data_IF_789777103063
#
_entry.id   IF_789777103063
#
_cell.length_a   1.000
_cell.length_b   1.000
_cell.length_c   1.000
_cell.angle_alpha   90.00
_cell.angle_beta   90.00
_cell.angle_gamma   90.00
#
_symmetry.space_group_name_H-M   'P 1'
#
loop_
_entity.id
_entity.type
_entity.pdbx_description
1 polymer ?
#
# COMPACT_ATOMS: atom_id res chain seq x y z
N UNK A 1 5.84 -4.41 -2.98
CA UNK A 1 6.73 -4.57 -4.15
C UNK A 1 6.50 -3.50 -5.12
N UNK A 2 5.66 -2.94 -5.08
CA UNK A 2 5.54 -1.52 -6.09
C UNK A 2 5.58 -0.23 -6.21
N UNK A 3 6.16 -0.07 -4.53
CA UNK A 3 6.73 1.57 -4.03
C UNK A 3 8.02 1.73 -4.37
N UNK A 4 7.62 3.22 -5.34
CA UNK A 4 9.14 3.48 -5.67
C UNK A 4 9.38 4.50 -4.92
N UNK A 5 8.97 5.07 -3.59
CA UNK A 5 9.49 5.86 -2.78
C UNK A 5 10.74 5.30 -1.96
N UNK A 6 10.33 5.56 -0.44
CA UNK A 6 11.16 4.56 0.18
C UNK A 6 10.34 4.41 2.15
N UNK A 7 11.29 4.05 2.71
CA UNK A 7 10.53 4.13 4.29
C UNK A 7 11.18 4.98 4.82
N UNK A 8 10.34 5.52 6.14
CA UNK A 8 10.63 6.75 6.85
C UNK A 8 11.27 5.46 7.67
N UNK A 9 12.47 6.35 8.71
CA UNK A 9 13.28 6.19 9.58
C UNK A 9 13.18 7.51 10.61
N UNK A 10 12.78 7.41 11.85
CA UNK A 10 13.34 8.19 12.90
C UNK A 10 15.26 8.63 12.72
N UNK A 11 15.82 9.33 12.58
CA UNK A 11 17.02 9.50 12.32
C UNK A 11 17.59 9.50 14.36
N UNK A 12 17.05 10.55 14.88
CA UNK A 12 17.45 10.89 16.16
C UNK A 12 15.89 11.20 17.11
N UNK A 13 16.62 11.70 18.31
CA UNK A 13 15.16 12.37 19.40
C UNK A 13 15.19 13.60 18.78
N UNK A 14 16.14 14.39 18.28
CA UNK A 14 15.87 15.59 17.66
C UNK A 14 14.74 15.67 16.55
N UNK A 15 14.50 14.78 15.59
CA UNK A 15 13.72 14.10 14.40
C UNK A 15 11.93 14.13 15.18
N UNK A 16 12.00 13.37 16.22
CA UNK A 16 10.95 13.15 16.25
C UNK A 16 9.64 14.05 16.42
N UNK A 17 9.90 15.16 17.19
CA UNK A 17 8.51 16.19 17.09
C UNK A 17 8.24 16.60 15.45
N UNK A 18 9.23 16.32 14.56
CA UNK A 18 9.20 17.43 13.48
C UNK A 18 8.22 15.85 12.77
N UNK A 19 8.82 14.74 12.55
CA UNK A 19 8.48 14.00 11.92
C UNK A 19 6.70 13.21 12.63
N UNK A 20 6.63 13.71 13.45
CA UNK A 20 5.41 13.55 14.06
C UNK A 20 4.25 14.56 13.95
N UNK A 21 4.81 15.55 13.96
CA UNK A 21 4.02 16.57 13.39
C UNK A 21 3.56 16.48 12.23
N UNK A 22 4.36 16.30 10.75
CA UNK A 22 4.34 16.24 9.66
C UNK A 22 3.48 14.88 9.05
N UNK A 23 3.45 13.75 9.92
CA UNK A 23 2.43 12.78 9.89
C UNK A 23 0.90 13.03 10.48
N UNK A 24 1.01 13.64 11.43
CA UNK A 24 -0.50 14.72 12.01
C UNK A 24 -1.27 14.93 11.02
N UNK A 25 -0.15 16.29 10.85
CA UNK A 25 -0.45 17.33 9.47
C UNK A 25 -0.86 16.56 8.30
N UNK A 26 -0.44 15.79 7.75
CA UNK A 26 -0.67 15.08 6.58
C UNK A 26 -1.78 14.80 6.78
N UNK A 27 -2.52 13.46 7.47
CA UNK A 27 -3.80 13.24 8.19
C UNK A 27 -5.03 14.09 8.73
N UNK A 28 -4.71 15.35 8.76
CA UNK A 28 -5.19 16.37 8.98
C UNK A 28 -5.57 15.89 10.19
N UNK A 29 -4.90 15.80 10.99
CA UNK A 29 -5.23 15.31 12.39
C UNK A 29 -6.28 14.57 12.98
N UNK A 30 -6.87 13.51 12.45
CA UNK A 30 -7.52 12.65 12.74
C UNK A 30 -6.78 11.18 12.41
N UNK A 31 -5.68 11.37 12.55
CA UNK A 31 -4.65 10.36 13.13
C UNK A 31 -5.06 9.82 14.13
N UNK A 32 -4.71 8.10 14.76
CA UNK A 32 -4.52 7.98 16.13
C UNK A 32 -3.10 8.17 16.81
N UNK A 33 -2.96 9.33 17.72
CA UNK A 33 -1.75 9.76 18.16
C UNK A 33 -0.93 8.80 19.25
N UNK A 34 -1.09 7.76 19.22
CA UNK A 34 -0.46 6.47 20.27
C UNK A 34 -0.07 5.93 18.60
N UNK A 35 -1.01 5.38 18.03
CA UNK A 35 -0.46 4.91 16.78
C UNK A 35 0.46 5.19 15.95
N UNK A 36 0.66 6.63 15.99
CA UNK A 36 1.69 7.19 15.24
C UNK A 36 3.43 7.50 15.98
N UNK A 37 2.93 7.35 17.00
CA UNK A 37 4.01 7.49 18.20
C UNK A 37 4.95 6.10 18.00
N UNK A 38 3.61 5.53 18.21
CA UNK A 38 4.32 3.42 18.28
C UNK A 38 5.36 3.68 17.01
N UNK A 39 4.68 3.63 15.93
CA UNK A 39 5.24 3.92 14.03
C UNK A 39 6.49 4.62 14.15
N UNK A 40 6.99 5.92 14.43
CA UNK A 40 7.96 6.23 14.30
C UNK A 40 9.32 5.90 15.70
N UNK A 41 8.99 5.75 16.47
CA UNK A 41 9.78 4.69 18.04
C UNK A 41 10.11 3.53 17.54
N UNK A 42 9.56 3.22 16.70
CA UNK A 42 9.48 1.67 16.31
C UNK A 42 10.35 1.65 15.15
N UNK A 43 10.74 2.69 14.45
CA UNK A 43 11.14 2.64 12.89
C UNK A 43 12.86 2.12 12.81
N UNK A 44 13.39 2.50 13.92
CA UNK A 44 14.97 2.40 13.92
C UNK A 44 15.41 0.66 13.83
N UNK A 45 14.14 0.43 14.89
CA UNK A 45 14.16 -1.09 14.87
C UNK A 45 14.10 -2.26 14.16
N UNK A 46 12.92 -1.27 13.29
CA UNK A 46 12.70 -2.33 11.66
C UNK A 46 13.57 -2.38 10.83
N UNK A 47 14.29 -0.71 10.55
CA UNK A 47 14.88 -0.96 9.59
C UNK A 47 16.46 -1.61 9.66
N UNK A 48 17.29 -1.88 10.92
CA UNK A 48 17.98 -2.33 11.51
C UNK A 48 17.20 -4.12 11.34
N UNK A 49 16.17 -4.52 11.62
CA UNK A 49 15.76 -5.79 11.05
C UNK A 49 16.03 -5.93 9.66
N UNK A 50 15.47 -4.90 8.68
CA UNK A 50 15.69 -5.10 7.27
C UNK A 50 16.93 -5.26 7.11
N UNK A 51 17.69 -4.64 7.42
CA UNK A 51 19.23 -4.42 6.90
C UNK A 51 19.87 -5.99 7.41
N UNK A 52 19.32 -6.56 8.50
CA UNK A 52 19.39 -8.25 8.78
C UNK A 52 19.23 -9.22 7.73
N UNK A 53 18.36 -8.64 7.11
CA UNK A 53 17.20 -9.70 6.33
C UNK A 53 18.38 -9.42 4.48
N UNK A 54 19.71 -8.08 4.68
CA UNK A 54 19.80 -8.13 3.20
C UNK A 54 19.24 -7.10 2.29
N UNK A 55 18.37 -6.28 3.09
CA UNK A 55 17.93 -4.71 2.33
C UNK A 55 19.15 -4.00 2.36
N UNK A 56 19.13 -3.60 1.04
CA UNK A 56 19.99 -2.48 0.85
C UNK A 56 19.75 -1.02 0.28
N UNK A 57 19.93 -0.49 1.57
CA UNK A 57 19.32 1.15 1.44
C UNK A 57 20.64 1.36 0.93
N UNK A 58 20.45 2.29 0.16
CA UNK A 58 21.07 3.61 -0.75
C UNK A 58 21.95 4.56 0.69
N UNK A 59 23.91 4.34 0.17
CA UNK A 59 24.16 4.61 1.42
C UNK A 59 25.12 6.43 0.90
N UNK A 60 25.04 7.18 1.68
CA UNK A 60 27.13 8.43 1.44
C UNK A 60 28.01 8.14 1.40
N UNK A 61 28.55 8.80 0.55
CA UNK A 61 30.32 8.52 0.19
C UNK A 61 30.92 7.83 1.50
N UNK A 62 30.47 8.38 3.44
CA UNK A 62 31.02 7.76 4.23
C UNK A 62 30.41 6.11 4.70
N UNK A 63 29.64 5.73 3.66
CA UNK A 63 29.07 4.45 3.79
C UNK A 63 27.71 4.47 5.13
N UNK A 64 27.34 5.75 5.78
CA UNK A 64 26.67 5.53 6.27
C UNK A 64 24.89 5.48 5.33
N UNK A 65 23.99 5.58 6.12
CA UNK A 65 22.39 5.22 5.50
C UNK A 65 22.27 6.88 4.93
N UNK A 66 21.95 7.04 3.44
CA UNK A 66 21.57 8.34 2.99
C UNK A 66 20.36 8.50 3.26
N UNK A 67 19.35 9.29 3.20
CA UNK A 67 18.27 10.31 3.56
C UNK A 67 17.69 11.34 2.39
N UNK A 68 16.60 10.79 1.72
CA UNK A 68 15.86 11.80 1.09
C UNK A 68 14.60 12.27 1.37
N UNK A 69 13.82 13.17 1.27
CA UNK A 69 13.02 13.74 1.44
C UNK A 69 11.90 13.74 0.21
N UNK A 70 10.86 13.99 0.59
CA UNK A 70 9.60 13.56 -0.19
C UNK A 70 9.07 14.51 0.30
N UNK A 71 7.46 15.05 -0.42
CA UNK A 71 6.32 15.86 -0.34
C UNK A 71 5.64 16.30 0.84
N UNK A 72 5.76 16.96 1.51
CA UNK A 72 4.71 17.02 3.14
C UNK A 72 5.88 16.58 4.08
N UNK A 73 6.79 16.35 3.81
CA UNK A 73 7.87 15.92 4.78
C UNK A 73 9.19 17.49 5.17
N UNK A 74 9.54 17.38 6.39
CA UNK A 74 9.80 18.74 6.74
C UNK A 74 11.50 18.54 7.02
N UNK A 75 12.07 17.03 6.79
CA UNK A 75 13.25 16.71 6.94
C UNK A 75 13.16 15.65 6.27
N UNK A 76 14.57 15.64 6.16
CA UNK A 76 15.20 14.20 5.00
C UNK A 76 14.94 12.71 6.10
N UNK A 77 14.05 12.02 5.78
CA UNK A 77 13.97 11.09 7.08
C UNK A 77 13.63 9.60 6.38
N UNK A 78 13.93 9.54 5.23
CA UNK A 78 13.59 8.67 4.05
C UNK A 78 14.79 7.87 3.50
N UNK A 79 14.64 6.44 3.62
CA UNK A 79 15.61 5.71 3.52
C UNK A 79 14.85 4.69 2.02
N UNK A 80 15.70 4.87 1.13
CA UNK A 80 15.70 4.31 -0.45
C UNK A 80 16.49 3.32 -1.10
N UNK A 81 16.22 2.76 -2.65
CA UNK A 81 16.92 2.06 -2.88
C UNK A 81 16.44 2.55 -4.25
N UNK A 82 17.18 3.10 -5.49
CA UNK A 82 17.05 3.97 -6.34
C UNK A 82 15.49 4.22 -6.03
N UNK A 83 14.84 3.85 -7.24
CA UNK A 83 12.80 4.23 -7.34
C UNK A 83 12.12 2.68 -7.21
N UNK A 84 12.98 1.73 -6.71
CA UNK A 84 12.53 -0.07 -6.10
C UNK A 84 12.17 -0.28 -4.86
N UNK A 85 12.16 0.66 -3.77
CA UNK A 85 12.62 0.20 -2.53
C UNK A 85 11.69 -1.03 -2.12
N UNK A 86 10.56 -0.79 -2.89
CA UNK A 86 9.35 -1.81 -2.34
C UNK A 86 9.59 -2.79 -2.68
N UNK A 87 10.59 -3.70 -4.20
CA UNK A 87 11.28 -4.56 -5.04
C UNK A 87 12.13 -5.23 -4.00
N UNK A 88 12.91 -3.97 -3.36
CA UNK A 88 14.44 -4.78 -2.59
C UNK A 88 14.09 -5.15 -1.46
N UNK A 89 13.02 -4.12 -0.46
CA UNK A 89 12.54 -4.64 1.09
C UNK A 89 11.59 -6.11 0.66
N UNK A 90 10.77 -6.04 -0.25
CA UNK A 90 10.12 -7.53 -0.57
C UNK A 90 10.45 -8.91 -0.70
N UNK A 91 11.25 -8.39 -2.10
CA UNK A 91 12.20 -9.51 -2.15
C UNK A 91 13.32 -10.61 -1.34
N UNK A 92 14.18 -9.32 -0.64
CA UNK A 92 14.68 -10.29 0.50
C UNK A 92 13.87 -10.84 1.67
N UNK A 93 12.53 -9.97 2.31
CA UNK A 93 11.70 -10.73 3.13
C UNK A 93 11.49 -12.30 2.63
N UNK A 94 10.74 -12.07 1.06
CA UNK A 94 10.51 -13.40 0.74
C UNK A 94 11.88 -14.73 0.79
N UNK A 95 12.86 -14.17 0.47
CA UNK A 95 14.21 -15.08 0.15
C UNK A 95 13.96 -15.29 1.77
N UNK A 96 14.04 -14.39 2.42
CA UNK A 96 14.62 -14.55 3.96
C UNK A 96 13.02 -15.93 4.25
N UNK A 97 11.94 -15.74 4.15
CA UNK A 97 10.54 -16.65 4.73
C UNK A 97 11.20 -18.03 3.68
N UNK A 98 11.60 -18.40 2.44
CA UNK A 98 11.51 -19.44 2.19
C UNK A 98 13.20 -19.80 2.33
N UNK A 99 13.79 -19.64 3.21
CA UNK A 99 14.70 -20.75 3.74
C UNK A 99 14.11 -20.90 4.96
N UNK A 100 12.66 -20.53 5.68
CA UNK A 100 12.76 -21.00 6.79
C UNK A 100 11.94 -22.25 6.61
N UNK A 101 12.56 -23.61 7.24
CA UNK A 101 11.51 -24.72 7.09
C UNK A 101 10.14 -24.99 7.60
N UNK A 102 9.58 -23.85 8.54
CA UNK A 102 8.46 -24.24 9.52
C UNK A 102 7.45 -23.10 8.38
N UNK A 103 8.07 -22.38 7.63
CA UNK A 103 6.83 -21.73 6.50
C UNK A 103 6.51 -22.08 5.28
N UNK A 104 5.39 -22.06 5.17
CA UNK A 104 5.07 -22.90 4.03
C UNK A 104 4.07 -21.87 2.76
N UNK A 105 4.62 -21.80 1.92
CA UNK A 105 4.00 -20.67 1.05
C UNK A 105 3.22 -21.28 0.03
N UNK A 106 1.79 -20.98 -0.14
CA UNK A 106 1.20 -21.19 -0.96
C UNK A 106 0.64 -20.06 -1.72
N UNK A 107 1.25 -20.47 -2.91
CA UNK A 107 1.22 -19.33 -4.55
C UNK A 107 -0.06 -19.31 -5.23
N UNK A 108 -0.90 -18.86 -6.17
CA UNK A 108 -2.00 -19.08 -6.29
C UNK A 108 -3.32 -19.51 -5.94
N UNK A 109 -3.37 -18.99 -4.41
CA UNK A 109 -4.02 -19.37 -3.53
C UNK A 109 -5.25 -18.53 -2.80
N UNK A 110 -6.45 -18.19 -2.91
CA UNK A 110 -7.66 -17.06 -2.52
C UNK A 110 -7.97 -17.96 -1.58
N UNK A 111 -7.86 -16.71 -0.08
CA UNK A 111 -8.91 -16.91 1.15
C UNK A 111 -10.39 -16.31 0.56
N UNK A 112 -11.36 -17.64 0.81
CA UNK A 112 -12.47 -17.25 0.25
C UNK A 112 -13.53 -17.29 1.64
N UNK A 113 -13.57 -17.47 2.84
CA UNK A 113 -13.80 -17.62 4.08
C UNK A 113 -12.55 -17.82 5.12
N UNK A 114 -13.63 -17.32 6.62
CA UNK A 114 -12.74 -17.76 7.85
C UNK A 114 -13.90 -18.76 8.12
N UNK A 115 -13.19 -19.73 9.34
CA UNK A 115 -14.45 -20.35 10.06
C UNK A 115 -14.28 -19.76 11.35
N UNK A 116 -15.23 -19.58 11.95
CA UNK A 116 -15.43 -18.85 12.98
C UNK A 116 -17.36 -19.23 13.89
N UNK A 117 -16.87 -19.08 15.13
CA UNK A 117 -17.87 -19.51 15.92
C UNK A 117 -17.89 -18.58 17.14
N UNK A 118 -18.31 -18.38 17.95
CA UNK A 118 -18.91 -17.26 19.01
C UNK A 118 -17.98 -15.86 19.03
N UNK A 119 -17.93 -15.10 17.95
CA UNK A 119 -16.55 -14.40 17.71
C UNK A 119 -15.32 -14.51 17.83
N UNK A 120 -14.94 -16.02 17.37
CA UNK A 120 -13.58 -16.59 17.56
C UNK A 120 -13.05 -16.76 16.51
N UNK A 121 -12.50 -16.41 15.68
CA UNK A 121 -11.58 -17.33 14.31
C UNK A 121 -10.67 -18.41 14.80
N UNK A 122 -10.68 -19.54 13.96
CA UNK A 122 -10.03 -21.13 13.75
C UNK A 122 -9.23 -21.35 12.94
N UNK A 123 -9.65 -20.18 12.06
CA UNK A 123 -8.64 -20.63 10.64
C UNK A 123 -9.58 -19.99 9.02
N UNK A 124 -9.11 -20.83 8.08
CA UNK A 124 -9.35 -20.08 6.75
C UNK A 124 -10.38 -20.73 6.08
N UNK A 125 -11.01 -20.85 4.77
CA UNK A 125 -11.13 -21.47 3.81
C UNK A 125 -10.44 -20.95 2.53
N UNK A 126 -9.70 -21.82 1.83
CA UNK A 126 -9.22 -21.28 0.52
C UNK A 126 -9.42 -21.90 -0.36
N UNK A 127 -9.03 -21.13 -1.41
CA UNK A 127 -9.58 -21.59 -3.21
C UNK A 127 -7.87 -21.87 -3.72
N UNK A 128 -8.10 -23.51 -4.04
CA UNK A 128 -6.52 -23.54 -4.71
C UNK A 128 -6.81 -23.06 -6.33
N UNK A 129 -5.94 -23.41 -7.01
CA UNK A 129 -5.78 -22.95 -8.57
C UNK A 129 -6.46 -23.44 -9.38
N UNK A 130 -6.54 -25.53 -8.90
CA UNK A 130 -7.91 -25.83 -9.51
C UNK A 130 -9.13 -25.98 -9.38
N UNK A 131 -9.13 -25.07 -8.71
CA UNK A 131 -10.83 -24.74 -8.04
C UNK A 131 -10.95 -25.51 -6.56
N UNK A 132 -10.09 -26.23 -6.24
CA UNK A 132 -10.49 -27.14 -5.28
C UNK A 132 -10.48 -26.19 -3.89
N UNK A 133 -11.94 -26.76 -2.58
CA UNK A 133 -12.29 -25.58 -1.63
C UNK A 133 -11.38 -26.58 -0.25
N UNK A 134 -9.88 -26.07 0.48
CA UNK A 134 -9.91 -26.36 1.59
C UNK A 134 -9.93 -25.48 2.38
N UNK A 135 -9.64 -26.31 3.70
CA UNK A 135 -9.83 -25.57 5.24
C UNK A 135 -8.40 -25.51 5.57
N UNK A 136 -7.92 -24.21 6.31
CA UNK A 136 -6.77 -24.65 7.25
C UNK A 136 -7.04 -23.88 8.53
N UNK A 137 -6.54 -25.30 9.30
CA UNK A 137 -6.91 -24.57 10.53
C UNK A 137 -5.97 -23.96 11.38
N UNK A 138 -5.96 -23.00 11.96
CA UNK A 138 -4.55 -22.13 12.56
C UNK A 138 -5.28 -21.66 13.98
N UNK A 139 -4.21 -21.23 15.49
CA UNK A 139 -4.27 -20.92 16.35
C UNK A 139 -4.56 -19.12 15.84
N UNK A 140 -3.68 -18.22 15.11
CA UNK A 140 -4.21 -17.18 14.81
C UNK A 140 -4.38 -17.28 13.48
N UNK A 141 -5.02 -16.33 13.12
CA UNK A 141 -4.90 -15.82 11.63
C UNK A 141 -4.70 -14.42 11.39
N UNK A 142 -3.41 -14.02 10.44
CA UNK A 142 -3.74 -12.64 10.31
C UNK A 142 -4.05 -12.12 8.99
N UNK A 143 -4.66 -10.96 8.52
CA UNK A 143 -5.32 -10.39 7.29
C UNK A 143 -3.99 -9.44 6.84
N UNK A 144 -3.40 -9.71 5.49
CA UNK A 144 -2.47 -8.72 5.14
C UNK A 144 -2.90 -8.78 3.77
N UNK A 145 -4.03 -8.89 3.17
CA UNK A 145 -4.77 -8.59 1.84
C UNK A 145 -4.41 -7.71 1.04
N UNK A 146 -4.14 -6.37 1.45
CA UNK A 146 -3.77 -5.15 1.31
C UNK A 146 -5.20 -4.46 0.81
N UNK A 147 -5.76 -3.50 0.17
CA UNK A 147 -6.81 -2.70 0.21
C UNK A 147 -7.46 -3.26 -0.97
N UNK A 148 -8.01 -1.90 -1.65
CA UNK A 148 -9.60 -1.96 -2.27
C UNK A 148 -8.98 -1.63 -3.80
N UNK A 149 -7.77 -1.17 -4.45
CA UNK A 149 -7.33 -0.61 -5.64
C UNK A 149 -7.99 -1.29 -6.64
N UNK A 150 -7.95 -2.57 -6.48
CA UNK A 150 -8.06 -2.91 -7.86
C UNK A 150 -9.86 -2.81 -8.05
N UNK A 151 -10.85 -2.08 -7.37
CA UNK A 151 -12.05 -1.52 -7.60
C UNK A 151 -12.19 -0.38 -8.55
N UNK A 152 -11.08 0.06 -8.50
CA UNK A 152 -10.63 1.41 -9.45
C UNK A 152 -10.47 1.50 -10.57
N UNK A 153 -10.63 2.49 -11.57
CA UNK A 153 -10.58 2.32 -12.86
C UNK A 153 -8.88 3.04 -13.12
N UNK A 154 -8.43 3.76 -12.66
CA UNK A 154 -7.18 4.43 -12.43
C UNK A 154 -6.60 4.46 -11.37
N UNK A 155 -5.68 2.99 -10.54
CA UNK A 155 -5.40 2.71 -9.37
C UNK A 155 -3.87 2.02 -10.17
N UNK A 156 -3.17 2.43 -8.80
CA UNK A 156 -1.55 2.22 -8.90
C UNK A 156 -1.35 0.50 -8.44
N UNK A 157 -2.10 0.42 -7.89
CA UNK A 157 -2.19 -1.33 -6.74
C UNK A 157 -2.74 -2.43 -8.03
N UNK A 158 -2.53 -3.54 -7.47
CA UNK A 158 -3.18 -4.49 -8.34
C UNK A 158 -4.55 -4.62 -8.45
N UNK A 159 -5.05 -5.36 -9.81
CA UNK A 159 -6.26 -6.07 -9.64
C UNK A 159 -7.00 -6.57 -8.82
N UNK A 160 -6.40 -7.53 -8.54
CA UNK A 160 -6.41 -8.58 -7.33
C UNK A 160 -7.48 -8.07 -6.34
N UNK A 161 -6.71 -6.82 -6.08
CA UNK A 161 -6.85 -6.07 -4.73
C UNK A 161 -8.04 -5.45 -4.59
N UNK A 162 -9.02 -6.46 -4.17
CA UNK A 162 -10.53 -5.95 -4.26
C UNK A 162 -11.77 -6.09 -2.56
N UNK A 163 -10.87 -5.43 -1.94
CA UNK A 163 -11.22 -5.39 -0.82
C UNK A 163 -11.74 -6.69 0.09
N UNK A 164 -10.75 -8.14 0.13
CA UNK A 164 -11.35 -9.10 0.33
C UNK A 164 -11.84 -9.72 1.60
N UNK A 165 -11.01 -8.70 2.28
CA UNK A 165 -10.81 -8.74 4.06
C UNK A 165 -11.95 -7.56 4.51
N UNK A 166 -12.50 -6.98 3.87
CA UNK A 166 -13.72 -5.62 4.15
C UNK A 166 -14.75 -6.33 3.82
N UNK A 167 -15.19 -7.67 2.78
CA UNK A 167 -16.23 -8.37 2.50
C UNK A 167 -16.17 -9.32 3.46
N UNK A 168 -15.29 -10.02 4.01
CA UNK A 168 -15.24 -10.92 4.85
C UNK A 168 -15.89 -9.74 6.29
N UNK A 169 -15.22 -8.68 6.34
CA UNK A 169 -15.70 -8.15 8.15
C UNK A 169 -16.66 -7.97 7.77
N UNK A 170 -17.60 -7.45 6.79
CA UNK A 170 -19.11 -7.46 6.54
C UNK A 170 -19.79 -8.88 7.11
N UNK A 171 -19.76 -9.82 6.22
CA UNK A 171 -19.90 -10.99 6.05
C UNK A 171 -20.11 -11.47 7.70
N UNK A 172 -19.09 -11.22 8.64
CA UNK A 172 -19.12 -11.87 10.12
C UNK A 172 -18.62 -10.97 11.04
N UNK A 173 -19.59 -9.88 10.64
CA UNK A 173 -19.44 -9.02 11.57
C UNK A 173 -18.03 -8.21 12.55
N UNK A 174 -17.34 -8.09 11.71
CA UNK A 174 -16.16 -7.47 12.09
C UNK A 174 -15.94 -6.06 12.08
N UNK A 175 -15.54 -5.34 12.75
CA UNK A 175 -15.24 -3.76 12.41
C UNK A 175 -14.65 -3.34 11.97
N UNK A 176 -15.12 -3.28 10.95
CA UNK A 176 -14.76 -1.76 10.16
C UNK A 176 -14.72 -0.42 10.48
N UNK A 177 -13.34 0.42 9.92
CA UNK A 177 -12.69 2.08 10.45
C UNK A 177 -12.07 2.86 9.24
N UNK A 178 -13.24 3.91 8.99
CA UNK A 178 -12.90 4.92 8.15
C UNK A 178 -12.80 4.84 6.93
N UNK A 179 -13.57 3.58 6.11
CA UNK A 179 -13.71 3.17 4.82
C UNK A 179 -14.00 4.13 4.00
N UNK A 180 -14.35 5.26 3.92
CA UNK A 180 -14.73 6.21 3.01
C UNK A 180 -12.73 7.07 2.74
N UNK A 181 -12.03 6.72 3.35
CA UNK A 181 -10.76 7.71 3.43
C UNK A 181 -9.82 6.95 2.54
N UNK A 182 -9.74 7.18 1.40
CA UNK A 182 -9.51 6.50 0.11
C UNK A 182 -7.73 7.70 -0.05
N UNK A 183 -6.98 7.17 -0.60
CA UNK A 183 -5.80 8.37 -1.17
C UNK A 183 -5.51 8.19 -3.04
N UNK A 184 -5.97 9.42 -3.17
CA UNK A 184 -5.73 10.01 -4.74
C UNK A 184 -4.06 9.90 -4.84
N UNK A 185 -3.45 9.30 -5.52
CA UNK A 185 -2.01 10.19 -6.03
C UNK A 185 -2.16 11.11 -6.95
N UNK A 186 -1.83 12.20 -6.84
CA UNK A 186 -2.21 13.30 -8.34
C UNK A 186 -1.29 12.78 -9.47
N UNK A 187 -0.17 12.26 -9.74
CA UNK A 187 0.50 12.16 -11.12
C UNK A 187 0.61 10.27 -11.12
N UNK A 188 -0.14 9.74 -12.12
CA UNK A 188 0.22 8.31 -12.80
C UNK A 188 0.47 8.59 -14.21
N UNK A 189 1.17 7.63 -14.82
CA UNK A 189 1.04 8.17 -16.13
C UNK A 189 -0.29 7.89 -16.68
N UNK A 190 -1.01 8.67 -17.82
CA UNK A 190 -2.13 7.88 -18.49
C UNK A 190 -1.85 6.84 -19.63
N UNK A 191 -2.54 6.01 -19.72
CA UNK A 191 -2.79 4.90 -20.72
C UNK A 191 -4.70 5.04 -21.19
N UNK A 192 -4.58 4.98 -22.62
CA UNK A 192 -5.91 5.10 -23.00
C UNK A 192 -6.32 3.74 -22.70
N UNK A 193 -5.45 2.45 -22.84
CA UNK A 193 -5.70 0.82 -22.81
C UNK A 193 -5.53 0.38 -21.33
N UNK A 194 -6.48 0.81 -20.12
CA UNK A 194 -6.18 0.51 -19.05
C UNK A 194 -6.62 -0.76 -18.28
N UNK A 195 -6.41 -2.22 -19.02
CA UNK A 195 -6.14 -3.51 -18.63
C UNK A 195 -5.47 -3.68 -17.42
N UNK A 196 -4.52 -3.00 -17.46
CA UNK A 196 -3.36 -3.07 -15.84
C UNK A 196 -3.51 -2.40 -14.90
N UNK A 197 -2.80 -2.00 -14.05
CA UNK A 197 -2.47 -0.83 -12.97
C UNK A 197 -2.13 0.16 -13.92
N UNK A 198 -2.21 1.34 -13.35
CA UNK A 198 -1.45 2.66 -13.50
C UNK A 198 -0.49 2.58 -13.26
N UNK A 199 0.83 3.24 -13.86
CA UNK A 199 1.92 3.40 -13.65
C UNK A 199 2.15 4.36 -12.67
N UNK A 200 2.65 4.59 -11.49
CA UNK A 200 2.96 5.57 -10.85
C UNK A 200 4.32 6.13 -11.79
N UNK A 201 3.98 7.68 -11.29
CA UNK A 201 5.11 8.85 -11.79
C UNK A 201 5.50 9.32 -10.44
N UNK A 202 6.41 8.84 -9.47
CA UNK A 202 6.91 9.03 -7.59
C UNK A 202 6.72 10.74 -7.41
N UNK A 203 6.12 11.23 -6.44
CA UNK A 203 5.92 12.61 -5.91
C UNK A 203 7.62 13.34 -6.34
N UNK A 204 8.47 12.29 -5.71
CA UNK A 204 9.78 12.37 -5.59
C UNK A 204 10.30 13.65 -7.23
N UNK A 205 9.42 13.19 -8.69
CA UNK A 205 10.03 13.91 -9.89
C UNK A 205 9.34 15.37 -9.55
N UNK A 206 8.02 15.47 -8.91
CA UNK A 206 7.46 16.69 -8.96
C UNK A 206 8.32 18.08 -7.94
N UNK A 207 9.10 17.26 -6.85
CA UNK A 207 9.47 17.25 -5.87
C UNK A 207 11.02 17.76 -6.39
N UNK A 208 11.59 17.01 -7.33
CA UNK A 208 13.18 17.58 -7.87
C UNK A 208 12.81 19.10 -9.23
N UNK A 209 11.24 19.01 -9.59
CA UNK A 209 11.38 20.57 -10.50
C UNK A 209 10.09 20.28 -11.40
N UNK A 210 9.44 18.73 -11.43
CA UNK A 210 8.76 18.94 -12.83
C UNK A 210 7.49 19.98 -12.57
N UNK A 211 7.13 19.98 -13.73
CA UNK A 211 5.86 20.95 -13.67
C UNK A 211 4.33 20.42 -14.24
N UNK A 212 3.67 20.82 -13.80
CA UNK A 212 2.02 20.29 -14.80
C UNK A 212 1.53 21.25 -15.63
N UNK A 213 1.14 20.72 -16.60
CA UNK A 213 0.49 21.95 -17.84
C UNK A 213 -0.98 21.23 -18.04
N UNK A 214 -2.10 22.31 -18.42
CA UNK A 214 -2.87 21.83 -19.11
C UNK A 214 -3.08 22.01 -20.34
N UNK A 215 -3.86 21.59 -21.35
CA UNK A 215 -3.74 21.28 -22.71
C UNK A 215 -3.14 22.39 -22.96
N UNK A 216 -3.31 23.59 -22.70
CA UNK A 216 -2.77 24.60 -23.98
C UNK A 216 -1.47 25.24 -23.20
N UNK A 217 -0.97 24.06 -22.80
CA UNK A 217 0.65 24.07 -21.93
C UNK A 217 1.00 25.11 -21.17
N UNK A 218 -0.04 25.55 -20.15
CA UNK A 218 0.17 27.14 -19.57
C UNK A 218 0.23 25.86 -17.61
N UNK A 219 1.09 26.58 -17.39
CA UNK A 219 1.21 25.82 -15.54
C UNK A 219 0.13 26.63 -15.14
N UNK A 220 -0.82 25.63 -14.18
CA UNK A 220 -2.29 26.09 -13.80
C UNK A 220 -1.90 25.46 -12.46
N UNK A 221 -0.94 24.80 -11.65
CA UNK A 221 -1.00 24.65 -10.10
C UNK A 221 0.53 24.87 -9.49
N UNK A 222 0.50 24.72 -8.08
CA UNK A 222 2.23 24.59 -7.60
C UNK A 222 1.92 23.05 -7.03
N UNK A 223 3.03 22.62 -7.73
CA UNK A 223 3.13 21.06 -8.08
C UNK A 223 3.06 20.17 -6.63
N UNK A 224 4.01 21.08 -5.37
CA UNK A 224 4.00 20.67 -4.47
C UNK A 224 3.03 20.48 -3.33
N UNK A 225 1.88 20.86 -3.82
CA UNK A 225 0.38 21.07 -2.80
C UNK A 225 0.40 19.60 -2.30
N UNK A 226 0.01 19.34 -0.73
CA UNK A 226 -0.55 18.04 -0.40
C UNK A 226 -1.40 17.00 -1.50
N UNK A 227 -1.08 15.59 -1.63
CA UNK A 227 -1.98 15.25 -2.48
C UNK A 227 -3.30 14.90 -3.43
N UNK A 228 -3.98 15.54 -1.92
CA UNK A 228 -5.44 15.63 -2.08
C UNK A 228 -5.73 16.29 -2.44
N UNK A 229 -5.14 17.78 -2.42
CA UNK A 229 -5.30 19.17 -2.99
C UNK A 229 -5.08 19.31 -4.01
N UNK A 230 -3.69 18.65 -4.55
CA UNK A 230 -3.22 18.50 -6.10
C UNK A 230 -3.71 17.78 -7.14
N UNK A 231 -4.63 16.82 -6.61
CA UNK A 231 -5.58 15.59 -7.01
C UNK A 231 -6.80 16.25 -7.50
N UNK A 232 -7.21 17.03 -6.47
CA UNK A 232 -8.62 18.21 -6.79
C UNK A 232 -8.19 19.24 -8.01
N UNK A 233 -7.18 20.40 -7.70
CA UNK A 233 -6.56 20.78 -8.85
C UNK A 233 -6.91 20.53 -10.15
N UNK A 234 -5.74 18.80 -10.62
CA UNK A 234 -5.66 18.46 -11.70
C UNK A 234 -6.90 17.70 -12.16
N UNK A 235 -7.86 17.49 -11.12
CA UNK A 235 -9.62 16.87 -11.82
C UNK A 235 -10.16 18.04 -12.34
N UNK A 236 -10.19 19.37 -11.78
CA UNK A 236 -10.65 20.21 -11.78
C UNK A 236 -10.11 21.19 -12.96
N UNK A 237 -8.99 21.08 -13.49
CA UNK A 237 -8.10 21.46 -14.38
C UNK A 237 -8.65 20.30 -15.58
N UNK A 238 -8.97 19.08 -15.46
CA UNK A 238 -9.07 18.04 -16.35
C UNK A 238 -10.73 18.47 -17.21
N UNK A 239 -11.90 18.49 -16.30
CA UNK A 239 -13.14 18.89 -16.14
C UNK A 239 -12.94 20.22 -17.07
N UNK A 240 -12.41 21.46 -16.96
CA UNK A 240 -12.06 22.11 -17.58
C UNK A 240 -12.05 22.36 -18.67
N UNK A 241 -10.60 21.84 -19.34
CA UNK A 241 -10.16 21.42 -20.27
C UNK A 241 -10.94 20.60 -21.02
N UNK A 242 -11.77 19.67 -20.72
CA UNK A 242 -12.63 18.72 -21.23
C UNK A 242 -11.75 17.18 -22.02
N UNK A 243 -10.63 17.21 -20.83
CA UNK A 243 -9.37 15.97 -21.44
C UNK A 243 -9.68 14.89 -20.32
N UNK A 244 -9.11 13.75 -20.55
CA UNK A 244 -9.09 12.81 -19.28
C UNK A 244 -7.71 12.42 -18.83
N UNK A 245 -6.33 13.38 -19.34
CA UNK A 245 -5.19 13.78 -18.45
C UNK A 245 -5.02 15.96 -18.65
N UNK A 246 -3.89 15.52 -17.73
CA UNK A 246 -2.59 16.77 -17.72
C UNK A 246 -1.59 16.34 -18.33
N UNK A 247 -0.57 17.60 -18.47
CA UNK A 247 0.63 16.97 -18.90
C UNK A 247 1.73 17.28 -18.18
N UNK A 248 2.58 16.15 -17.63
CA UNK A 248 4.20 16.82 -16.82
C UNK A 248 5.28 16.96 -17.32
N UNK A 249 5.95 17.56 -17.23
CA UNK A 249 7.18 17.97 -17.87
C UNK A 249 8.48 18.02 -16.76
N UNK A 250 9.34 16.98 -17.37
CA UNK A 250 10.33 16.55 -16.04
C UNK A 250 11.37 16.81 -17.03
N UNK A 251 11.79 17.72 -17.96
CA UNK A 251 12.68 18.55 -18.44
C UNK A 251 13.35 19.61 -17.70
N UNK A 252 12.46 20.03 -16.81
CA UNK A 252 12.70 21.12 -15.96
C UNK A 252 13.78 20.47 -14.90
N UNK A 253 13.87 19.16 -14.85
CA UNK A 253 14.91 17.83 -14.12
C UNK A 253 16.35 18.06 -14.69
N UNK A 254 17.42 18.34 -14.32
CA UNK A 254 18.38 18.14 -14.78
C UNK A 254 18.37 17.11 -15.58
N UNK A 255 19.36 16.38 -16.97
CA UNK A 255 19.18 14.81 -17.50
C UNK A 255 19.93 14.38 -16.93
N UNK A 256 21.43 14.63 -15.92
CA UNK A 256 21.81 13.66 -15.31
C UNK A 256 21.29 12.92 -13.90
N UNK A 257 20.62 13.94 -13.37
CA UNK A 257 19.78 13.72 -11.98
C UNK A 257 18.32 13.05 -12.72
N UNK A 258 17.64 12.79 -13.50
CA UNK A 258 16.44 12.41 -13.97
C UNK A 258 17.29 10.92 -14.17
N UNK A 259 18.38 10.42 -15.08
CA UNK A 259 18.51 9.56 -15.01
C UNK A 259 18.90 8.67 -14.42
N UNK A 260 19.77 9.20 -13.06
CA UNK A 260 19.76 8.56 -12.27
C UNK A 260 19.15 8.59 -11.28
N UNK A 261 18.31 9.14 -10.44
CA UNK A 261 17.01 9.02 -9.57
C UNK A 261 16.12 8.08 -10.24
N UNK A 262 16.04 7.97 -11.38
CA UNK A 262 14.29 7.88 -11.80
C UNK A 262 14.36 6.72 -13.19
N UNK A 263 15.23 5.47 -12.91
CA UNK A 263 15.16 5.07 -14.35
C UNK A 263 14.49 4.63 -14.85
N UNK A 264 13.65 3.63 -13.65
CA UNK A 264 12.65 2.88 -14.24
C UNK A 264 11.52 3.67 -14.63
N UNK A 265 11.11 4.66 -14.32
CA UNK A 265 10.69 6.07 -14.48
C UNK A 265 10.70 6.44 -16.04
N UNK A 266 11.66 6.72 -16.43
CA UNK A 266 12.56 6.95 -17.97
C UNK A 266 12.18 5.83 -18.97
N UNK A 267 12.41 4.82 -18.05
CA UNK A 267 12.32 3.48 -18.93
C UNK A 267 10.95 2.92 -19.43
N UNK A 268 10.03 3.06 -18.92
CA UNK A 268 8.53 3.24 -18.60
C UNK A 268 8.19 4.12 -19.44
N UNK A 269 8.43 5.09 -19.57
CA UNK A 269 7.95 6.41 -20.47
C UNK A 269 8.68 6.06 -21.65
N UNK A 270 9.65 5.16 -22.29
CA UNK A 270 10.13 5.12 -23.13
C UNK A 270 9.57 4.27 -24.14
N UNK A 271 8.76 2.95 -23.34
CA UNK A 271 8.27 2.00 -24.00
C UNK A 271 6.87 2.24 -24.24
N UNK A 272 6.43 3.27 -23.59
CA UNK A 272 5.38 3.97 -23.97
C UNK A 272 5.76 4.88 -25.06
N UNK A 273 6.30 5.13 -25.85
CA UNK A 273 6.38 5.69 -26.85
C UNK A 273 7.00 7.49 -26.44
N UNK A 274 7.10 7.52 -25.20
CA UNK A 274 7.10 9.01 -24.72
C UNK A 274 9.08 9.45 -24.42
N UNK A 275 9.69 10.26 -24.95
CA UNK A 275 10.96 10.25 -24.27
C UNK A 275 10.86 11.99 -23.39
N UNK A 276 11.26 11.53 -22.19
CA UNK A 276 10.52 12.55 -21.31
C UNK A 276 11.94 13.76 -21.26
N UNK A 277 12.97 13.86 -22.18
CA UNK A 277 14.28 14.38 -21.91
C UNK A 277 13.20 15.79 -22.90
N UNK A 278 12.54 15.25 -24.05
CA UNK A 278 11.63 16.41 -25.40
C UNK A 278 10.85 16.52 -25.04
N UNK A 279 9.71 16.06 -24.17
CA UNK A 279 8.13 16.51 -24.89
C UNK A 279 8.11 15.76 -22.52
N UNK A 280 6.64 16.50 -22.91
CA UNK A 280 5.81 16.11 -21.83
C UNK A 280 5.29 14.87 -21.83
N UNK A 281 4.90 13.85 -20.55
CA UNK A 281 4.20 13.14 -20.46
C UNK A 281 2.34 13.04 -20.11
N UNK A 282 1.52 12.56 -20.78
CA UNK A 282 0.17 12.36 -19.97
C UNK A 282 0.22 12.11 -18.35
N UNK A 283 -0.31 12.69 -17.51
CA UNK A 283 -0.75 11.79 -16.48
C UNK A 283 -1.76 12.43 -15.64
N UNK A 284 -2.40 11.14 -14.87
CA UNK A 284 -4.04 11.54 -14.07
C UNK A 284 -3.61 10.92 -13.33
N UNK A 285 -4.76 11.36 -11.75
CA UNK A 285 -5.02 11.18 -10.75
C UNK A 285 -5.40 9.64 -10.40
N UNK A 286 -4.75 8.92 -9.48
CA UNK A 286 -5.67 7.55 -9.79
C UNK A 286 -5.53 7.29 -8.02
N UNK A 287 -6.53 5.99 -7.39
CA UNK A 287 -6.45 5.78 -6.74
C UNK A 287 -5.24 5.02 -5.96
N UNK A 288 -4.88 5.27 -4.92
CA UNK A 288 -2.85 4.88 -4.45
C UNK A 288 -3.22 4.11 -3.34
N UNK A 289 -3.66 4.49 -1.95
CA UNK A 289 -3.64 4.10 -0.89
C UNK A 289 -4.84 4.01 0.05
N UNK A 290 -5.36 2.89 0.99
CA UNK A 290 -6.66 2.83 1.61
C UNK A 290 -6.46 2.81 2.83
N UNK A 291 -6.67 4.38 3.44
CA UNK A 291 -6.41 4.73 4.99
C UNK A 291 -7.21 4.22 6.19
N UNK A 292 -8.85 3.70 5.56
CA UNK A 292 -9.82 3.07 5.81
C UNK A 292 -9.07 1.51 6.28
N UNK A 293 -10.53 0.44 6.56
CA UNK A 293 -10.44 -1.20 7.18
C UNK A 293 -10.39 -1.64 7.61
N UNK A 294 -9.91 -2.58 8.59
CA UNK A 294 -10.59 -3.66 9.44
C UNK A 294 -10.12 -2.79 10.24
N UNK A 295 -11.01 -2.41 11.40
CA UNK A 295 -10.40 -2.12 12.86
C UNK A 295 -9.19 -3.32 13.83
N UNK A 296 -8.02 -2.13 14.27
CA UNK A 296 -7.56 -2.91 14.99
C UNK A 296 -7.13 -2.14 16.19
N UNK A 297 -6.56 -2.82 17.21
CA UNK A 297 -5.86 -2.02 18.33
C UNK A 297 -4.33 -1.94 17.91
N UNK A 298 -3.35 -1.55 18.95
CA UNK A 298 -2.39 -1.12 18.76
C UNK A 298 -1.24 -2.51 18.39
N UNK A 299 -1.95 -3.70 18.87
CA UNK A 299 -1.46 -4.78 18.61
C UNK A 299 -1.84 -5.70 17.57
N UNK A 300 -2.80 -5.14 16.73
CA UNK A 300 -3.55 -5.29 15.43
C UNK A 300 -4.38 -6.52 15.39
N UNK A 301 -4.83 -6.53 16.81
CA UNK A 301 -6.27 -7.18 17.40
C UNK A 301 -7.24 -7.02 16.41
N UNK A 302 -8.33 -7.18 15.60
CA UNK A 302 -9.39 -6.90 15.44
C UNK A 302 -10.22 -7.21 16.14
N UNK A 303 -11.66 -6.76 15.85
CA UNK A 303 -12.96 -7.11 16.92
C UNK A 303 -13.01 -8.40 17.27
N UNK A 304 -12.44 -9.51 16.40
CA UNK A 304 -12.53 -10.93 16.49
C UNK A 304 -11.44 -11.83 17.24
N UNK A 305 -11.62 -12.30 18.05
CA UNK A 305 -10.44 -13.16 18.69
C UNK A 305 -10.08 -14.22 17.75
N UNK A 306 -8.38 -14.28 18.07
CA UNK A 306 -7.68 -14.41 17.02
C UNK A 306 -7.22 -14.04 15.75
N UNK A 307 -7.90 -13.30 15.51
CA UNK A 307 -8.07 -12.77 13.84
C UNK A 307 -7.53 -11.33 14.11
N UNK A 308 -6.35 -11.30 13.34
CA UNK A 308 -5.49 -10.04 13.06
C UNK A 308 -5.37 -9.89 12.07
N UNK A 309 -4.88 -8.15 11.61
CA UNK A 309 -4.71 -7.84 10.75
C UNK A 309 -3.61 -6.35 10.56
N UNK A 310 -3.21 -6.33 9.54
CA UNK A 310 -1.68 -5.73 9.21
C UNK A 310 -1.69 -5.09 8.02
N UNK A 311 -0.89 -3.57 7.58
CA UNK A 311 -0.99 -3.08 6.78
C UNK A 311 -1.84 -2.58 5.80
N UNK A 312 -2.15 -2.15 4.96
CA UNK A 312 -3.35 -1.75 4.20
C UNK A 312 -4.98 -2.31 4.60
N UNK A 313 -4.72 -3.78 4.59
CA UNK A 313 -5.98 -4.08 5.22
C UNK A 313 -6.06 -3.82 6.35
N UNK A 314 -5.47 -3.14 7.36
CA UNK A 314 -5.79 -2.82 8.63
C UNK A 314 -6.30 -1.18 8.82
N UNK A 315 -7.39 -0.15 9.66
CA UNK A 315 -7.04 0.79 9.70
C UNK A 315 -7.11 0.72 11.95
N UNK A 316 -5.58 1.44 11.51
CA UNK A 316 -5.00 1.16 12.97
C UNK A 316 -4.71 3.24 13.52
N UNK A 317 -5.02 3.84 12.59
CA UNK A 317 -5.22 4.91 12.69
C UNK A 317 -4.17 5.73 12.45
N UNK A 318 -2.71 4.71 12.05
CA UNK A 318 -1.58 5.76 11.55
C UNK A 318 -1.49 6.95 10.83
N UNK A 319 -2.55 6.98 9.55
CA UNK A 319 -2.63 7.56 8.43
C UNK A 319 -3.77 9.14 8.75
N UNK A 320 -4.76 8.75 9.58
CA UNK A 320 -5.68 9.72 9.42
C UNK A 320 -6.29 9.66 8.25
N UNK A 321 -6.95 11.23 7.81
CA UNK A 321 -7.31 10.98 6.01
C UNK A 321 -6.66 10.71 5.02
N UNK A 322 -5.60 11.17 5.09
CA UNK A 322 -4.52 11.30 3.93
C UNK A 322 -2.81 10.47 4.68
N UNK A 323 -2.46 9.71 3.93
CA UNK A 323 -1.31 9.23 4.06
C UNK A 323 0.12 10.31 3.88
N UNK A 324 0.93 10.26 4.83
CA UNK A 324 1.95 10.72 4.42
C UNK A 324 2.90 9.94 3.94
N UNK A 325 3.89 10.49 2.73
CA UNK A 325 4.43 9.58 1.88
C UNK A 325 5.56 8.51 2.65
N UNK A 326 5.97 7.36 2.35
CA UNK A 326 6.72 6.50 2.88
C UNK A 326 6.75 6.11 4.25
N UNK A 327 5.08 6.22 5.06
CA UNK A 327 4.87 6.18 6.15
C UNK A 327 4.33 4.26 6.04
N UNK A 328 3.75 4.03 4.52
CA UNK A 328 2.69 3.03 4.61
C UNK A 328 3.62 1.58 4.50
N UNK A 329 5.07 1.64 4.58
CA UNK A 329 6.30 0.39 3.81
C UNK A 329 6.29 0.05 5.99
N UNK A 330 6.59 1.12 6.46
CA UNK A 330 7.22 1.28 8.08
C UNK A 330 5.86 1.16 8.65
N UNK A 331 4.39 1.12 8.55
CA UNK A 331 3.30 1.25 9.12
C UNK A 331 3.36 -0.67 9.37
N UNK A 332 3.20 -1.17 7.86
CA UNK A 332 2.98 -2.30 7.42
C UNK A 332 3.95 -3.16 8.72
N UNK A 333 5.48 -2.59 8.72
CA UNK A 333 6.20 -3.51 9.42
C UNK A 333 6.21 -3.80 10.72
N UNK A 334 5.99 -2.43 11.41
CA UNK A 334 5.91 -2.08 12.47
C UNK A 334 5.08 -3.16 13.00
N UNK A 335 3.84 -2.75 12.62
CA UNK A 335 2.74 -3.50 13.34
C UNK A 335 2.62 -5.06 13.05
N UNK A 336 2.70 -5.42 12.00
CA UNK A 336 3.13 -6.93 11.65
C UNK A 336 4.08 -7.67 12.79
N UNK A 337 4.96 -6.52 13.15
CA UNK A 337 6.16 -7.01 14.30
C UNK A 337 5.35 -7.38 15.50
N UNK A 338 4.48 -6.27 15.72
CA UNK A 338 3.67 -6.04 16.88
C UNK A 338 2.77 -7.31 17.17
N UNK A 339 2.47 -7.75 16.26
CA UNK A 339 0.42 -8.78 16.39
C UNK A 339 1.72 -9.96 16.51
N UNK A 340 3.21 -10.44 15.47
CA UNK A 340 4.16 -11.27 15.57
C UNK A 340 4.36 -11.42 17.34
N UNK A 341 4.70 -10.85 18.34
CA UNK A 341 4.82 -10.60 19.51
C UNK A 341 4.28 -10.70 20.39
N UNK A 342 2.92 -10.59 19.77
CA UNK A 342 1.84 -10.66 20.79
C UNK A 342 1.44 -12.39 20.65
N UNK A 343 1.03 -13.00 19.35
CA UNK A 343 0.67 -14.07 18.84
C UNK A 343 1.83 -15.07 19.81
N UNK A 344 3.44 -14.98 19.88
CA UNK A 344 4.12 -15.94 20.26
C UNK A 344 3.92 -15.81 21.25
N UNK A 345 3.69 -14.50 22.41
CA UNK A 345 3.68 -14.53 24.16
C UNK A 345 2.82 -15.13 24.48
N UNK A 346 1.63 -15.39 23.54
CA UNK A 346 0.41 -16.55 24.32
C UNK A 346 0.64 -18.07 24.14
N UNK A 347 0.70 -18.38 25.81
CA UNK A 347 1.10 -19.92 25.83
C UNK A 347 -0.52 -20.19 26.43
N UNK A 348 -1.22 -20.13 26.06
CA UNK A 348 -2.51 -20.96 26.50
C UNK A 348 -2.96 -21.95 24.93
N UNK A 349 -3.08 -23.74 25.11
CA UNK A 349 -3.07 -24.32 24.43
C UNK A 349 -4.79 -24.00 23.63
N UNK A 350 -4.43 -23.44 22.71
CA UNK A 350 -6.40 -23.45 22.38
C UNK A 350 -6.55 -24.68 21.78
N UNK A 351 -8.11 -24.19 22.50
CA UNK A 351 -8.72 -25.50 21.28
C UNK A 351 -8.94 -25.67 20.56
N UNK A 352 -8.92 -26.73 19.72
CA UNK A 352 -9.23 -27.02 18.08
C UNK A 352 -11.12 -27.02 18.16
N UNK A 353 -11.40 -27.18 16.78
CA UNK A 353 -12.56 -27.43 16.75
C UNK A 353 -13.05 -28.04 15.82
N UNK A 354 -12.61 -29.16 15.27
CA UNK A 354 -12.47 -30.00 14.00
C UNK A 354 -14.11 -30.65 13.66
N UNK A 355 -14.77 -29.96 14.68
CA UNK A 355 -16.66 -30.07 14.12
C UNK A 355 -16.89 -28.72 13.53
N UNK A 356 -16.27 -27.77 13.49
CA UNK A 356 -16.35 -26.42 12.56
C UNK A 356 -15.90 -26.55 11.18
N UNK A 357 -14.88 -27.12 10.96
CA UNK A 357 -14.33 -27.77 9.68
C UNK A 357 -15.17 -28.50 8.89
N UNK A 358 -15.67 -29.69 9.99
CA UNK A 358 -16.41 -30.48 9.05
C UNK A 358 -18.33 -30.13 8.55
N UNK A 359 -18.56 -29.18 9.29
CA UNK A 359 -19.76 -28.69 8.86
C UNK A 359 -19.56 -27.68 7.73
N UNK A 360 -18.72 -27.45 7.06
CA UNK A 360 -18.37 -26.25 6.41
C UNK A 360 -19.00 -27.23 4.99
N UNK A 361 -20.09 -26.21 4.66
CA UNK A 361 -20.64 -26.92 2.78
C UNK A 361 -19.33 -25.77 1.64
N UNK A 362 -18.38 -26.67 1.45
CA UNK A 362 -17.88 -26.63 0.34
C UNK A 362 -18.42 -25.79 -0.82
N UNK A 363 -19.79 -26.77 -0.92
CA UNK A 363 -20.02 -26.07 -2.52
C UNK A 363 -20.59 -24.65 -2.56
N UNK A 364 -20.86 -23.62 -1.69
CA UNK A 364 -21.16 -22.61 -1.62
C UNK A 364 -20.29 -22.07 -2.15
N UNK A 365 -18.97 -22.04 -2.22
CA UNK A 365 -17.58 -21.61 -2.53
C UNK A 365 -16.96 -21.56 -3.97
N UNK A 366 -17.98 -22.61 -4.89
CA UNK A 366 -18.07 -23.14 -6.23
C UNK A 366 -18.61 -22.16 -6.74
N UNK A 367 -19.93 -21.96 -6.50
CA UNK A 367 -20.88 -21.03 -7.09
C UNK A 367 -20.37 -19.32 -7.31
N UNK A 368 -19.43 -19.13 -6.31
CA UNK A 368 -18.87 -17.60 -6.25
C UNK A 368 -18.23 -17.16 -7.66
N UNK A 369 -18.09 -18.32 -8.68
CA UNK A 369 -17.15 -18.15 -9.66
C UNK A 369 -18.19 -18.15 -10.89
N UNK A 370 -19.62 -18.34 -10.68
CA UNK A 370 -20.45 -18.27 -11.99
C UNK A 370 -21.69 -16.58 -12.07
N UNK A 371 -21.34 -16.46 -11.28
CA UNK A 371 -21.78 -14.38 -10.92
C UNK A 371 -20.55 -14.08 -11.57
N UNK A 372 -21.39 -13.36 -12.71
CA UNK A 372 -20.67 -12.56 -13.39
C UNK A 372 -20.00 -11.57 -12.54
N UNK A 373 -18.82 -10.95 -13.05
CA UNK A 373 -18.28 -9.80 -11.95
C UNK A 373 -18.78 -8.42 -12.14
N UNK A 374 -18.98 -7.64 -11.64
CA UNK A 374 -19.69 -5.94 -12.02
C UNK A 374 -18.88 -5.90 -13.69
N UNK A 375 -17.64 -6.06 -14.01
CA UNK A 375 -16.89 -5.91 -14.98
C UNK A 375 -17.97 -6.86 -16.20
N UNK A 376 -17.76 -8.03 -15.99
CA UNK A 376 -18.25 -9.01 -16.83
C UNK A 376 -19.63 -8.44 -17.57
N UNK A 377 -20.18 -7.67 -16.86
CA UNK A 377 -22.27 -7.31 -16.83
C UNK A 377 -21.64 -5.90 -17.83
N UNK A 378 -20.22 -5.14 -17.82
CA UNK A 378 -19.98 -4.06 -18.94
C UNK A 378 -19.60 -4.42 -19.81
N UNK A 379 -18.43 -5.62 -20.34
CA UNK A 379 -18.32 -5.70 -21.70
C UNK A 379 -19.34 -6.27 -21.95
N UNK A 380 -20.52 -7.04 -21.66
CA UNK A 380 -21.57 -7.10 -22.67
C UNK A 380 -22.68 -6.24 -22.86
N UNK A 381 -22.65 -4.53 -22.60
CA UNK A 381 -23.21 -3.76 -22.93
C UNK A 381 -22.87 -2.17 -23.52
N UNK A 382 -21.24 -3.29 -24.15
CA UNK A 382 -20.62 -2.72 -25.29
C UNK A 382 -20.83 -3.15 -26.74
#
# INVERSE_FOLDING_TARGET
YLAQGGICMLKDDSDYDSYFEDTMKAGHYENDRESVSIMIRSSQDVIHDLIGFGVDFARDENGNLAFTREGAHSDKRILFHEDITGEEITSKLLAAARKCPNITILENTRMVDIVTKDNCCYGTVIRREDGTIETVEAEHTVWACGGIGGLYRHSTNFRHLTGDALALSIKHGIRLKDVNYVQIHPTTFYSPDEEERSFLISESVRGEGAKLYDKNMKRFVNELLPRDLLAEEIYKQMAKDGTDHVWEDLRTIPREELMEHFPNIVEHCREMGYDVTKECIPVVPAQHYFMGGVWVDHESHTSMERLYAVGETACNGVHGKNRLASNSLLESLVFAKRAAKQMSGQKETISTAPELFAAIDRSIYCLLYTSPSPRDTERSRM
#
